data_IF_259092883764
#
_entry.id   IF_259092883764
#
_cell.length_a   1.000
_cell.length_b   1.000
_cell.length_c   1.000
_cell.angle_alpha   90.00
_cell.angle_beta   90.00
_cell.angle_gamma   90.00
#
_symmetry.space_group_name_H-M   'P 1'
#
loop_
_entity.id
_entity.type
_entity.pdbx_description
1 polymer ?
#
# COMPACT_ATOMS: atom_id res chain seq x y z
N UNK A 1 -3.08 11.70 15.32
CA UNK A 1 -3.63 11.21 14.16
C UNK A 1 -3.49 9.69 14.55
N UNK A 2 -4.62 9.40 13.99
CA UNK A 2 -5.24 7.53 14.58
C UNK A 2 -3.95 7.48 13.02
N UNK A 3 -3.11 6.35 13.37
CA UNK A 3 -2.86 5.38 12.39
C UNK A 3 -3.35 4.00 12.86
N UNK A 4 -3.62 2.97 11.65
CA UNK A 4 -4.18 1.77 11.51
C UNK A 4 -3.03 1.05 11.86
N UNK A 5 -3.19 -0.14 12.96
CA UNK A 5 -1.81 -1.12 12.93
C UNK A 5 -2.36 -2.12 12.81
N UNK A 6 -3.84 -2.61 13.40
CA UNK A 6 -4.39 -4.00 12.82
C UNK A 6 -5.60 -3.77 12.15
N UNK A 7 -6.39 -4.69 11.26
CA UNK A 7 -7.51 -5.20 10.64
C UNK A 7 -7.60 -6.62 10.99
N UNK A 8 -9.13 -6.57 11.41
CA UNK A 8 -9.45 -8.43 11.72
C UNK A 8 -11.14 -7.88 11.69
N UNK A 9 -11.53 -9.40 11.27
CA UNK A 9 -12.88 -9.92 10.89
C UNK A 9 -13.06 -10.95 10.85
N UNK A 10 -14.28 -11.26 11.10
CA UNK A 10 -14.78 -12.85 10.75
C UNK A 10 -14.89 -12.87 9.97
N UNK A 11 -14.18 -13.88 8.99
CA UNK A 11 -13.88 -14.30 7.53
C UNK A 11 -15.69 -14.70 6.83
N UNK A 12 -16.01 -14.24 5.84
CA UNK A 12 -17.21 -14.48 4.94
C UNK A 12 -16.93 -15.78 4.39
N UNK A 13 -17.58 -16.88 4.65
CA UNK A 13 -17.38 -18.38 4.59
C UNK A 13 -18.81 -18.78 4.05
N UNK A 14 -19.28 -18.06 3.51
CA UNK A 14 -21.05 -18.06 2.74
C UNK A 14 -20.45 -17.76 1.48
N UNK A 15 -20.38 -18.97 0.33
CA UNK A 15 -19.57 -18.49 -1.14
C UNK A 15 -20.63 -17.78 -2.19
N UNK A 16 -22.13 -17.68 -1.51
CA UNK A 16 -22.76 -16.99 -2.41
C UNK A 16 -23.04 -15.64 -2.07
N UNK A 17 -22.78 -15.06 -0.98
CA UNK A 17 -22.98 -14.17 -0.25
C UNK A 17 -21.33 -13.33 -1.12
N UNK A 18 -20.29 -14.04 -1.20
CA UNK A 18 -19.16 -13.70 -1.55
C UNK A 18 -19.39 -13.64 -3.05
N UNK A 19 -19.65 -14.31 -3.96
CA UNK A 19 -19.88 -14.25 -5.18
C UNK A 19 -20.79 -12.58 -5.29
N UNK A 20 -22.00 -12.44 -4.60
CA UNK A 20 -22.40 -11.37 -5.00
C UNK A 20 -21.73 -10.08 -4.59
N UNK A 21 -20.54 -10.51 -3.28
CA UNK A 21 -20.00 -9.12 -3.29
C UNK A 21 -19.05 -8.77 -3.95
N UNK A 22 -18.80 -10.14 -5.02
CA UNK A 22 -17.48 -9.58 -6.15
C UNK A 22 -18.09 -8.71 -7.49
N UNK A 23 -19.18 -9.72 -7.76
CA UNK A 23 -20.33 -8.95 -8.15
C UNK A 23 -20.65 -6.94 -8.19
N UNK A 24 -20.85 -6.58 -7.21
CA UNK A 24 -20.74 -5.15 -6.88
C UNK A 24 -19.45 -4.77 -7.06
N UNK A 25 -18.20 -5.35 -6.86
CA UNK A 25 -16.67 -4.90 -6.86
C UNK A 25 -16.73 -4.52 -7.99
N UNK A 26 -17.04 -5.70 -9.23
CA UNK A 26 -17.29 -5.86 -10.67
C UNK A 26 -17.68 -4.55 -11.25
N UNK A 27 -19.06 -4.43 -11.06
CA UNK A 27 -19.68 -2.92 -11.00
C UNK A 27 -18.85 -1.66 -10.42
N UNK A 28 -18.10 -1.85 -9.56
CA UNK A 28 -17.51 -0.26 -8.90
C UNK A 28 -15.94 -0.48 -9.92
N UNK A 29 -15.38 -1.24 -10.20
CA UNK A 29 -14.33 -1.10 -11.18
C UNK A 29 -14.60 -1.13 -12.45
N UNK A 30 -15.58 -1.69 -13.05
CA UNK A 30 -16.36 -0.51 -14.26
C UNK A 30 -17.10 0.88 -14.03
N UNK A 31 -16.94 1.17 -12.89
CA UNK A 31 -17.19 2.59 -12.63
C UNK A 31 -16.09 3.23 -12.88
N UNK A 32 -15.28 3.07 -12.78
CA UNK A 32 -13.21 3.14 -12.56
C UNK A 32 -12.76 3.12 -11.13
N UNK A 33 -13.54 2.74 -10.22
CA UNK A 33 -12.47 2.21 -9.15
C UNK A 33 -11.66 1.52 -8.95
N UNK A 34 -10.18 1.62 -9.50
CA UNK A 34 -8.91 0.93 -9.64
C UNK A 34 -8.54 0.22 -8.89
N UNK A 35 -8.97 0.61 -7.65
CA UNK A 35 -8.33 -0.06 -5.89
C UNK A 35 -9.81 -1.36 -5.71
N UNK A 36 -11.06 -2.13 -6.53
CA UNK A 36 -11.76 -2.58 -6.60
C UNK A 36 -11.05 -3.83 -6.97
N UNK A 37 -11.23 -5.19 -6.06
CA UNK A 37 -10.48 -6.34 -6.40
C UNK A 37 -11.29 -6.84 -7.68
N UNK A 38 -10.60 -7.41 -8.47
CA UNK A 38 -10.61 -8.92 -9.48
C UNK A 38 -11.95 -9.95 -8.80
N UNK A 39 -12.99 -10.04 -9.59
CA UNK A 39 -13.40 -11.66 -9.14
C UNK A 39 -12.78 -12.40 -9.40
N UNK A 40 -12.65 -13.31 -8.05
CA UNK A 40 -11.93 -14.56 -8.14
C UNK A 40 -12.92 -15.82 -8.07
N UNK A 41 -13.46 -16.71 -8.85
CA UNK A 41 -14.12 -17.68 -8.98
C UNK A 41 -13.44 -19.27 -8.54
N UNK A 42 -11.79 -19.08 -8.53
CA UNK A 42 -11.36 -20.36 -7.94
C UNK A 42 -11.70 -19.91 -6.19
N UNK A 43 -11.34 -18.93 -5.87
CA UNK A 43 -11.42 -18.92 -4.26
C UNK A 43 -12.91 -19.16 -3.77
N UNK A 44 -13.75 -18.68 -4.76
CA UNK A 44 -15.08 -18.72 -4.89
C UNK A 44 -16.02 -20.04 -4.52
N UNK A 45 -15.22 -21.01 -5.88
CA UNK A 45 -15.54 -22.51 -5.52
C UNK A 45 -14.44 -23.21 -4.08
N UNK A 46 -13.70 -22.80 -3.94
CA UNK A 46 -13.16 -22.94 -2.92
C UNK A 46 -13.94 -22.76 -1.17
N UNK A 47 -14.63 -21.86 -1.40
CA UNK A 47 -15.57 -21.30 -0.39
C UNK A 47 -16.44 -22.59 -0.15
N UNK A 48 -17.13 -22.92 -1.36
CA UNK A 48 -18.05 -24.28 -1.66
C UNK A 48 -18.06 -25.70 -0.88
N UNK A 49 -16.42 -25.98 -1.18
CA UNK A 49 -15.99 -26.94 -0.25
C UNK A 49 -15.82 -27.05 1.17
N UNK A 50 -16.36 -25.84 1.55
CA UNK A 50 -16.47 -25.24 3.22
C UNK A 50 -15.34 -25.03 3.72
N UNK A 51 -15.26 -23.83 3.62
CA UNK A 51 -14.32 -22.98 5.30
C UNK A 51 -15.61 -23.03 6.28
N UNK A 52 -14.92 -23.69 6.99
CA UNK A 52 -15.24 -23.45 8.37
C UNK A 52 -15.48 -22.13 9.32
N UNK A 53 -15.66 -21.54 9.96
CA UNK A 53 -16.13 -20.82 10.69
C UNK A 53 -14.71 -20.22 11.08
N UNK A 54 -14.13 -19.22 11.06
CA UNK A 54 -12.84 -18.49 10.66
C UNK A 54 -12.72 -16.93 10.92
N UNK A 55 -11.84 -17.25 11.60
CA UNK A 55 -11.50 -15.38 11.79
C UNK A 55 -10.11 -15.02 10.91
N UNK A 56 -9.80 -13.51 10.58
CA UNK A 56 -8.79 -13.00 9.98
C UNK A 56 -7.98 -12.27 10.31
N UNK A 57 -7.04 -11.90 10.42
CA UNK A 57 -6.32 -10.79 11.65
C UNK A 57 -5.07 -10.52 10.03
N UNK A 58 -4.50 -9.17 10.07
CA UNK A 58 -3.50 -8.51 9.50
C UNK A 58 -2.82 -7.71 10.34
N UNK A 59 -1.60 -7.21 10.59
CA UNK A 59 -1.09 -6.42 11.63
C UNK A 59 0.26 -5.84 10.47
N UNK A 60 0.30 -4.34 10.56
CA UNK A 60 1.44 -3.40 9.77
C UNK A 60 2.54 -3.59 10.59
N UNK A 61 3.56 -4.57 10.36
CA UNK A 61 5.07 -4.46 10.94
C UNK A 61 5.51 -3.08 10.82
N UNK A 62 5.65 -2.52 9.82
CA UNK A 62 6.50 -1.31 9.99
C UNK A 62 5.62 -0.22 10.78
N UNK A 63 3.94 -0.51 10.71
CA UNK A 63 3.72 0.78 11.74
C UNK A 63 3.57 0.51 13.41
N UNK A 64 3.44 -0.76 13.22
CA UNK A 64 4.43 -1.09 14.90
C UNK A 64 5.15 -1.04 15.27
N UNK A 65 6.49 -0.98 14.54
CA UNK A 65 7.42 -0.83 14.79
C UNK A 65 7.80 0.59 14.76
N UNK A 66 7.12 1.69 13.82
CA UNK A 66 6.91 3.07 14.03
C UNK A 66 6.83 3.41 15.21
N UNK A 67 5.32 2.81 15.94
CA UNK A 67 5.51 3.19 17.32
C UNK A 67 6.12 2.65 18.38
N UNK A 68 6.54 1.77 18.14
CA UNK A 68 7.71 1.08 18.97
C UNK A 68 8.97 2.30 19.64
N UNK A 69 9.42 2.94 17.97
CA UNK A 69 10.50 3.66 17.88
C UNK A 69 10.00 4.98 17.87
N UNK A 70 9.00 5.29 18.19
CA UNK A 70 8.65 6.97 18.45
C UNK A 70 8.71 7.69 16.87
N UNK A 71 8.90 6.45 15.60
CA UNK A 71 9.07 7.42 14.23
C UNK A 71 7.70 7.99 13.51
N UNK A 72 7.70 8.89 13.44
CA UNK A 72 6.60 9.62 12.73
C UNK A 72 6.23 9.27 11.24
N UNK A 73 7.47 8.84 10.26
CA UNK A 73 8.15 8.84 8.75
C UNK A 73 8.48 7.10 8.89
N UNK A 74 8.21 6.42 7.84
CA UNK A 74 7.88 5.12 7.81
C UNK A 74 9.46 4.60 7.04
N UNK A 75 10.20 5.40 6.48
CA UNK A 75 11.23 5.67 6.07
C UNK A 75 12.59 4.95 7.38
N UNK A 76 12.21 5.44 8.62
CA UNK A 76 13.66 5.38 9.91
C UNK A 76 13.39 3.71 9.90
N UNK A 77 11.95 3.26 9.55
CA UNK A 77 12.22 1.88 10.23
C UNK A 77 12.42 0.94 9.08
N UNK A 78 12.65 1.44 7.63
CA UNK A 78 12.76 0.86 6.45
C UNK A 78 14.42 0.73 6.16
N UNK A 79 15.03 -0.59 5.82
CA UNK A 79 16.49 -0.08 6.11
C UNK A 79 16.84 0.52 4.52
N UNK A 80 16.39 0.13 3.45
CA UNK A 80 15.92 0.84 2.25
C UNK A 80 14.68 1.36 1.72
N UNK A 81 14.66 2.31 2.31
CA UNK A 81 13.27 2.87 1.73
C UNK A 81 13.35 2.70 0.23
N UNK A 82 11.88 2.80 -0.59
CA UNK A 82 11.57 3.76 -1.76
C UNK A 82 12.01 5.02 -1.82
N UNK A 83 12.91 5.26 -2.48
CA UNK A 83 13.26 6.73 -2.89
C UNK A 83 13.25 7.10 -4.76
N UNK A 84 12.56 8.40 -4.67
CA UNK A 84 12.56 8.79 -6.25
C UNK A 84 14.17 8.35 -6.84
N UNK A 85 14.70 8.25 -8.06
CA UNK A 85 15.33 8.33 -8.47
C UNK A 85 16.38 9.59 -8.36
N UNK A 86 17.63 10.20 -8.59
CA UNK A 86 17.94 11.11 -8.49
C UNK A 86 17.75 12.14 -9.88
N UNK A 87 17.49 13.06 -10.18
CA UNK A 87 17.36 13.53 -11.30
C UNK A 87 18.55 13.95 -11.83
N UNK A 88 19.65 12.95 -13.26
CA UNK A 88 20.61 12.75 -13.44
C UNK A 88 20.95 14.60 -14.17
N UNK A 89 20.44 15.00 -14.25
CA UNK A 89 20.30 16.72 -14.61
C UNK A 89 20.61 17.86 -13.34
N UNK A 90 20.22 17.10 -12.24
CA UNK A 90 20.71 18.16 -10.97
C UNK A 90 21.88 18.85 -10.74
N UNK A 91 22.37 17.91 -11.04
CA UNK A 91 24.18 18.65 -11.35
C UNK A 91 24.22 19.38 -12.47
N UNK A 92 23.56 19.50 -13.43
CA UNK A 92 24.40 20.15 -14.37
C UNK A 92 23.29 21.38 -14.63
N UNK A 93 22.79 21.76 -13.47
CA UNK A 93 21.96 23.03 -13.34
C UNK A 93 22.75 24.17 -12.43
N UNK A 94 23.16 23.46 -11.56
CA UNK A 94 24.01 23.92 -9.93
C UNK A 94 25.25 24.71 -10.54
N UNK A 95 26.09 23.76 -11.34
CA UNK A 95 27.09 24.30 -12.28
C UNK A 95 26.73 25.57 -13.13
N UNK A 96 25.81 25.78 -13.18
CA UNK A 96 25.54 27.12 -14.33
C UNK A 96 25.15 28.42 -13.51
N UNK A 97 24.65 28.57 -12.02
CA UNK A 97 24.05 29.28 -11.18
C UNK A 97 25.60 29.90 -10.18
N UNK A 98 26.56 29.62 -10.69
CA UNK A 98 27.93 29.97 -9.99
C UNK A 98 27.90 31.46 -10.31
N UNK A 99 28.12 32.80 -9.39
CA UNK A 99 28.57 34.00 -10.19
C UNK A 99 29.81 33.34 -10.52
N UNK A 100 30.27 34.46 -11.84
CA UNK A 100 31.51 34.56 -12.25
C UNK A 100 32.26 35.16 -11.20
N UNK A 101 33.20 34.18 -10.88
CA UNK A 101 34.50 34.74 -9.94
C UNK A 101 34.79 35.77 -10.91
N UNK A 102 34.92 36.98 -9.71
CA UNK A 102 35.66 38.34 -9.85
C UNK A 102 36.83 38.37 -9.75
N UNK A 103 37.98 37.73 -10.73
CA UNK A 103 38.91 37.59 -10.83
C UNK A 103 39.44 39.10 -10.90
N UNK A 104 39.92 40.17 -9.70
CA UNK A 104 40.65 41.33 -9.52
C UNK A 104 42.11 41.07 -9.83
N UNK A 105 42.49 41.79 -10.64
CA UNK A 105 43.91 42.80 -11.21
C UNK A 105 43.45 42.86 -12.51
#
# INVERSE_FOLDING_TARGET
MKKEICNAYTELNDPAIQRERFEQQAKDRAAGDDEAPPTDEAFCTALEYGLPPTGGWGLGVDRLTMFLTDSNNIKEVLLFPAMKPDDPNKHLKEESNEPPAQNGE
#
